data_IF_625273643447
#
_entry.id   IF_625273643447
#
_cell.length_a   1.000
_cell.length_b   1.000
_cell.length_c   1.000
_cell.angle_alpha   90.00
_cell.angle_beta   90.00
_cell.angle_gamma   90.00
#
_symmetry.space_group_name_H-M   'P 1'
#
loop_
_entity.id
_entity.type
_entity.pdbx_description
1 polymer ?
#
# COMPACT_ATOMS: atom_id res chain seq x y z
N UNK A 1 -69.73 43.52 56.72
CA UNK A 1 -70.61 44.30 56.16
C UNK A 1 -71.96 43.35 56.17
N UNK A 2 -71.85 41.92 55.93
CA UNK A 2 -72.75 41.23 56.27
C UNK A 2 -73.38 41.06 57.72
N UNK A 3 -72.41 40.51 58.37
CA UNK A 3 -72.79 40.44 59.95
C UNK A 3 -73.29 41.84 60.85
N UNK A 4 -73.23 42.81 60.09
CA UNK A 4 -73.95 44.06 60.27
C UNK A 4 -75.29 44.25 59.85
N UNK A 5 -75.51 43.49 58.98
CA UNK A 5 -77.47 43.94 58.45
C UNK A 5 -78.19 42.79 59.19
N UNK A 6 -77.18 41.35 59.53
CA UNK A 6 -77.76 40.75 60.23
C UNK A 6 -78.12 41.39 62.30
N UNK A 7 -77.19 41.78 62.38
CA UNK A 7 -77.18 42.59 63.88
C UNK A 7 -78.55 43.98 63.97
N UNK A 8 -78.84 44.37 62.90
CA UNK A 8 -79.52 45.47 62.52
C UNK A 8 -80.86 44.53 62.30
N UNK A 9 -80.51 43.59 61.73
CA UNK A 9 -82.52 43.28 61.27
C UNK A 9 -82.91 42.28 62.89
N UNK A 10 -82.31 42.03 63.75
CA UNK A 10 -82.53 41.53 64.94
C UNK A 10 -82.78 42.54 66.23
N UNK A 11 -81.93 43.78 65.66
CA UNK A 11 -82.55 45.32 66.71
C UNK A 11 -83.85 45.68 66.38
N UNK A 12 -83.89 45.51 64.51
CA UNK A 12 -85.04 46.14 64.57
C UNK A 12 -86.28 45.25 64.73
N UNK A 13 -86.19 44.08 64.61
CA UNK A 13 -86.96 43.02 65.20
C UNK A 13 -87.57 43.03 66.47
N UNK A 14 -86.18 43.75 67.52
CA UNK A 14 -86.97 43.54 69.15
C UNK A 14 -87.74 45.27 68.87
N UNK A 15 -87.71 45.77 68.14
CA UNK A 15 -88.27 47.29 68.33
C UNK A 15 -89.79 47.53 67.77
N UNK A 16 -90.30 46.29 67.36
CA UNK A 16 -91.01 45.83 66.10
C UNK A 16 -91.56 46.36 64.77
N UNK A 17 -90.32 46.71 64.14
CA UNK A 17 -90.39 47.41 63.13
C UNK A 17 -89.93 46.04 61.85
N UNK A 18 -91.33 45.29 61.52
CA UNK A 18 -91.20 44.28 60.88
C UNK A 18 -90.34 44.22 59.21
N UNK A 19 -91.02 45.50 58.58
CA UNK A 19 -90.49 45.27 57.10
C UNK A 19 -88.91 46.11 57.05
N UNK A 20 -88.68 46.83 58.11
CA UNK A 20 -87.24 47.11 58.36
C UNK A 20 -86.22 46.10 58.93
N UNK A 21 -86.74 45.15 59.54
CA UNK A 21 -86.31 44.03 59.85
C UNK A 21 -85.89 43.41 58.17
N UNK A 22 -87.24 42.86 57.67
CA UNK A 22 -87.09 42.32 56.65
C UNK A 22 -86.17 42.80 55.61
N UNK A 23 -86.24 43.94 55.30
CA UNK A 23 -85.27 44.87 54.45
C UNK A 23 -83.77 44.41 54.40
N UNK A 24 -83.39 44.38 55.92
CA UNK A 24 -82.08 44.62 56.47
C UNK A 24 -81.60 42.84 56.45
N UNK A 25 -82.30 42.01 56.84
CA UNK A 25 -82.42 40.40 56.19
C UNK A 25 -81.98 40.01 54.74
N UNK A 26 -82.85 41.15 54.02
CA UNK A 26 -82.48 40.54 52.66
C UNK A 26 -81.41 41.04 52.07
N UNK A 27 -80.97 42.45 52.41
CA UNK A 27 -79.62 42.80 52.35
C UNK A 27 -78.28 41.54 53.05
N UNK A 28 -78.64 41.37 54.11
CA UNK A 28 -77.63 40.29 54.75
C UNK A 28 -77.91 38.66 53.71
N UNK A 29 -78.96 38.32 53.15
CA UNK A 29 -78.57 37.11 52.68
C UNK A 29 -78.05 37.40 51.49
N UNK A 30 -78.09 38.83 50.61
CA UNK A 30 -77.73 38.83 49.10
C UNK A 30 -76.06 38.77 49.69
N UNK A 31 -75.88 40.21 50.30
CA UNK A 31 -74.46 40.24 50.88
C UNK A 31 -73.61 38.54 51.30
N UNK A 32 -74.18 38.05 51.94
CA UNK A 32 -73.69 36.50 52.27
C UNK A 32 -73.72 36.15 51.16
N UNK A 33 -74.12 35.86 50.09
CA UNK A 33 -74.29 34.74 49.09
C UNK A 33 -73.10 35.62 48.14
N UNK A 34 -73.14 36.80 47.99
CA UNK A 34 -72.25 37.63 46.68
C UNK A 34 -70.75 37.37 47.58
N UNK A 35 -70.33 37.03 49.08
CA UNK A 35 -69.59 36.59 49.86
C UNK A 35 -68.99 35.25 49.82
N UNK A 36 -69.86 34.55 49.25
CA UNK A 36 -69.72 32.93 49.63
C UNK A 36 -69.16 32.58 47.73
N UNK A 37 -69.64 33.42 46.73
CA UNK A 37 -69.37 33.56 45.57
C UNK A 37 -67.96 33.93 45.30
N UNK A 38 -67.85 35.17 46.10
CA UNK A 38 -66.49 35.49 45.51
C UNK A 38 -65.35 34.57 46.34
N UNK A 39 -65.65 34.11 47.30
CA UNK A 39 -64.58 33.08 48.14
C UNK A 39 -64.47 31.70 47.01
N UNK A 40 -65.62 31.19 47.20
CA UNK A 40 -65.46 30.30 45.67
C UNK A 40 -64.94 30.65 45.11
N UNK A 41 -65.00 31.65 44.46
CA UNK A 41 -64.11 32.04 43.31
C UNK A 41 -62.76 32.00 43.21
N UNK A 42 -62.34 32.41 44.09
CA UNK A 42 -61.03 32.91 44.98
C UNK A 42 -60.51 31.68 45.28
N UNK A 43 -61.09 30.30 45.86
CA UNK A 43 -60.50 29.34 45.80
C UNK A 43 -60.15 28.97 45.08
N UNK A 44 -61.50 28.51 44.14
CA UNK A 44 -61.16 27.87 42.46
C UNK A 44 -60.09 28.38 41.73
N UNK A 45 -59.88 30.25 42.10
CA UNK A 45 -58.83 30.37 41.38
C UNK A 45 -57.18 29.82 42.32
N UNK A 46 -57.41 29.95 43.21
CA UNK A 46 -56.17 28.96 43.79
C UNK A 46 -55.94 27.75 44.05
N UNK A 47 -56.97 27.01 43.77
CA UNK A 47 -56.72 25.56 43.32
C UNK A 47 -56.01 25.18 42.04
N UNK A 48 -56.90 26.10 40.91
CA UNK A 48 -56.28 26.12 39.45
C UNK A 48 -54.86 26.57 39.16
N UNK A 49 -54.49 27.23 39.72
CA UNK A 49 -52.95 27.90 40.09
C UNK A 49 -51.66 27.10 40.89
N UNK A 50 -52.60 26.32 41.57
CA UNK A 50 -51.63 24.92 42.60
C UNK A 50 -51.62 24.00 41.50
N UNK A 51 -52.37 23.43 40.84
CA UNK A 51 -52.30 22.35 39.66
C UNK A 51 -52.01 22.86 38.78
N UNK A 52 -51.98 23.69 38.06
CA UNK A 52 -51.16 24.49 37.16
C UNK A 52 -49.55 24.48 37.51
N UNK A 53 -49.18 24.99 38.70
CA UNK A 53 -47.63 24.85 39.10
C UNK A 53 -47.06 23.71 39.04
N UNK A 54 -47.88 22.92 40.03
CA UNK A 54 -47.42 21.21 39.95
C UNK A 54 -47.63 20.40 39.19
N UNK A 55 -48.30 21.40 37.95
CA UNK A 55 -48.10 20.91 36.45
C UNK A 55 -46.81 20.61 35.86
N UNK A 56 -46.74 22.18 35.54
CA UNK A 56 -45.51 22.76 35.62
C UNK A 56 -43.88 21.75 35.56
N UNK A 57 -44.21 21.72 37.55
CA UNK A 57 -43.00 21.47 37.95
C UNK A 57 -42.75 19.81 37.36
N UNK A 58 -43.93 18.97 37.35
CA UNK A 58 -43.87 17.57 37.34
C UNK A 58 -43.27 18.00 35.79
N UNK A 59 -43.40 18.22 34.88
CA UNK A 59 -43.02 18.22 33.26
C UNK A 59 -41.67 18.57 33.23
N UNK A 60 -40.86 19.79 34.20
CA UNK A 60 -40.03 20.37 34.48
C UNK A 60 -39.09 18.91 34.83
N UNK A 61 -39.65 18.29 35.60
CA UNK A 61 -38.74 17.47 35.85
C UNK A 61 -38.32 16.10 34.62
N UNK A 62 -39.77 15.74 34.02
CA UNK A 62 -39.61 15.04 33.45
C UNK A 62 -39.29 15.23 31.81
N UNK A 63 -39.11 16.61 31.79
CA UNK A 63 -37.61 16.95 30.74
C UNK A 63 -36.56 16.79 31.50
N UNK A 64 -36.16 17.30 32.30
CA UNK A 64 -34.66 16.76 32.94
C UNK A 64 -34.24 15.69 32.62
N UNK A 65 -34.90 14.95 33.68
CA UNK A 65 -34.58 13.27 33.14
C UNK A 65 -34.78 12.30 31.93
N UNK A 66 -35.32 13.40 31.06
CA UNK A 66 -34.90 12.72 29.33
C UNK A 66 -34.01 13.52 28.87
N UNK A 67 -33.56 14.64 29.44
CA UNK A 67 -32.47 15.36 29.05
C UNK A 67 -30.87 14.74 29.27
N UNK A 68 -30.96 14.13 30.42
CA UNK A 68 -30.38 13.67 31.66
C UNK A 68 -29.67 12.05 30.76
N UNK A 69 -30.66 11.20 30.40
CA UNK A 69 -31.09 10.70 29.47
C UNK A 69 -29.98 10.19 28.28
N UNK A 70 -30.66 11.49 27.66
CA UNK A 70 -30.03 11.86 26.31
C UNK A 70 -28.44 12.34 26.08
N UNK A 71 -28.07 12.52 27.11
CA UNK A 71 -26.66 13.31 27.42
C UNK A 71 -25.89 12.15 27.65
N UNK A 72 -26.54 10.93 28.53
CA UNK A 72 -25.87 9.66 29.10
C UNK A 72 -25.82 8.97 27.80
N UNK A 73 -26.74 8.89 26.93
CA UNK A 73 -26.84 7.81 25.60
C UNK A 73 -25.82 8.66 24.56
N UNK A 74 -25.56 9.84 24.25
CA UNK A 74 -25.09 10.61 23.73
C UNK A 74 -23.15 10.25 23.55
N UNK A 75 -23.18 9.95 25.24
CA UNK A 75 -21.59 10.20 25.72
C UNK A 75 -21.17 8.46 25.21
N UNK A 76 -22.28 7.61 25.45
CA UNK A 76 -21.97 5.93 25.04
C UNK A 76 -21.64 5.85 23.78
N UNK A 77 -22.59 6.59 23.02
CA UNK A 77 -22.20 6.68 21.54
C UNK A 77 -20.94 7.31 20.97
N UNK A 78 -20.72 8.29 21.64
CA UNK A 78 -19.32 8.86 20.98
C UNK A 78 -18.29 7.77 21.66
N UNK A 79 -18.38 7.02 22.72
CA UNK A 79 -17.28 6.42 23.46
C UNK A 79 -17.34 5.11 22.35
N UNK A 80 -18.52 4.51 22.00
CA UNK A 80 -18.32 3.42 20.83
C UNK A 80 -17.98 3.91 19.24
N UNK A 81 -17.66 5.10 19.21
CA UNK A 81 -17.07 5.54 18.17
C UNK A 81 -15.87 5.85 17.91
N UNK A 82 -15.22 6.05 18.67
CA UNK A 82 -13.83 6.40 19.27
C UNK A 82 -13.51 4.51 19.34
N UNK A 83 -14.03 3.59 19.66
CA UNK A 83 -13.43 2.28 19.93
C UNK A 83 -13.33 1.74 18.25
N UNK A 84 -14.81 2.31 17.41
CA UNK A 84 -14.54 1.94 16.22
C UNK A 84 -13.19 2.54 15.22
N UNK A 85 -13.15 3.55 15.34
CA UNK A 85 -12.23 4.29 14.65
C UNK A 85 -10.57 3.86 14.96
N UNK A 86 -10.98 3.27 15.99
CA UNK A 86 -9.34 2.64 17.09
C UNK A 86 -9.19 1.39 16.21
N UNK A 87 -10.30 0.41 16.36
CA UNK A 87 -9.89 -0.77 15.54
C UNK A 87 -9.97 -0.94 13.95
N UNK A 88 -10.17 0.48 13.51
CA UNK A 88 -10.06 0.44 11.91
C UNK A 88 -8.37 1.05 11.88
N UNK A 89 -8.29 1.54 12.42
CA UNK A 89 -7.00 1.98 12.08
C UNK A 89 -6.07 1.16 12.63
N UNK A 90 -6.33 0.28 14.15
CA UNK A 90 -5.09 -0.61 14.14
C UNK A 90 -5.18 -1.96 12.73
N UNK A 91 -6.67 -2.07 12.30
CA UNK A 91 -6.38 -3.16 10.87
C UNK A 91 -5.50 -2.33 9.96
N UNK A 92 -5.66 -1.19 9.57
CA UNK A 92 -5.13 -0.51 8.46
C UNK A 92 -3.38 -0.50 8.67
N UNK A 93 -3.06 0.01 10.23
CA UNK A 93 -1.97 -0.60 10.22
C UNK A 93 -1.35 -2.11 10.30
N UNK A 94 -1.57 -3.13 10.56
CA UNK A 94 -1.59 -4.33 10.14
C UNK A 94 -1.72 -4.51 9.21
N UNK A 95 -2.57 -4.11 8.17
CA UNK A 95 -2.83 -4.31 6.83
C UNK A 95 -1.49 -4.06 6.05
N UNK A 96 -0.76 -2.62 6.43
CA UNK A 96 0.27 -1.97 5.63
C UNK A 96 1.54 -2.64 6.09
N UNK A 97 1.67 -3.04 7.85
CA UNK A 97 2.87 -3.65 7.89
C UNK A 97 2.85 -4.90 6.93
N UNK A 98 1.92 -5.91 7.01
CA UNK A 98 1.75 -6.92 6.27
C UNK A 98 2.22 -7.05 4.93
N UNK A 99 1.66 -5.93 3.67
CA UNK A 99 1.88 -5.80 2.89
C UNK A 99 3.64 -5.09 2.47
N UNK A 100 4.10 -4.45 3.58
CA UNK A 100 5.34 -4.32 3.05
C UNK A 100 6.22 -5.28 3.71
N UNK A 101 6.03 -6.31 4.70
CA UNK A 101 6.53 -7.49 5.05
C UNK A 101 6.32 -8.07 3.38
N UNK A 102 5.60 -8.68 2.97
CA UNK A 102 5.45 -9.69 1.92
C UNK A 102 6.34 -8.68 0.37
N UNK A 103 6.14 -7.34 0.38
CA UNK A 103 6.84 -6.71 -0.82
C UNK A 103 8.13 -6.61 -0.34
N UNK A 104 9.23 -6.91 0.77
CA UNK A 104 10.20 -6.65 1.26
C UNK A 104 10.82 -8.35 1.41
N UNK A 105 9.87 -9.23 1.31
CA UNK A 105 10.16 -10.95 1.07
C UNK A 105 10.20 -11.18 -0.42
N UNK A 106 9.53 -10.48 -1.29
CA UNK A 106 9.56 -10.92 -2.43
C UNK A 106 10.61 -10.44 -2.87
N UNK A 107 11.25 -8.84 -2.61
CA UNK A 107 11.92 -8.56 -2.75
C UNK A 107 13.22 -9.27 -2.61
N UNK A 108 13.80 -9.78 -1.43
CA UNK A 108 14.55 -10.51 -0.79
C UNK A 108 14.85 -11.66 -1.50
N UNK A 109 13.80 -12.37 -2.02
CA UNK A 109 13.93 -13.83 -2.87
C UNK A 109 14.01 -13.45 -4.45
N UNK A 110 14.21 -12.38 -4.72
CA UNK A 110 14.37 -11.76 -6.26
C UNK A 110 15.64 -11.70 -5.99
N UNK A 111 16.09 -11.12 -5.31
CA UNK A 111 17.21 -10.81 -4.62
C UNK A 111 18.42 -11.89 -4.39
N UNK A 112 17.68 -12.65 -3.97
CA UNK A 112 18.38 -13.87 -3.54
C UNK A 112 18.87 -15.39 -4.82
N UNK A 113 17.58 -14.65 -5.75
CA UNK A 113 18.11 -15.43 -6.93
C UNK A 113 19.40 -15.11 -7.15
N UNK A 114 20.00 -15.99 -7.45
CA UNK A 114 21.58 -15.91 -8.24
C UNK A 114 22.01 -16.60 -9.17
N UNK A 115 20.46 -16.86 -9.93
CA UNK A 115 20.06 -17.74 -11.21
C UNK A 115 19.35 -16.77 -12.46
N UNK A 116 19.56 -17.29 -13.50
CA UNK A 116 18.61 -16.63 -14.33
C UNK A 116 17.45 -17.46 -14.39
N UNK A 117 15.97 -17.36 -14.36
CA UNK A 117 15.30 -18.49 -14.49
C UNK A 117 14.75 -19.39 -15.65
N UNK A 118 15.31 -18.76 -16.56
CA UNK A 118 15.04 -19.18 -18.36
C UNK A 118 16.62 -20.24 -18.31
N UNK A 119 17.77 -19.63 -18.46
CA UNK A 119 18.67 -20.31 -18.78
C UNK A 119 19.76 -21.25 -18.31
N UNK A 120 19.17 -21.04 -16.47
CA UNK A 120 19.44 -21.53 -15.29
C UNK A 120 20.98 -21.04 -15.05
N UNK A 121 21.69 -19.81 -15.63
CA UNK A 121 22.89 -19.20 -15.67
C UNK A 121 23.21 -18.25 -14.46
N UNK A 122 24.11 -17.73 -14.14
CA UNK A 122 24.25 -16.73 -13.31
C UNK A 122 23.58 -15.20 -13.49
N UNK A 123 22.59 -14.77 -12.82
CA UNK A 123 21.98 -13.53 -13.12
C UNK A 123 23.24 -12.64 -13.46
N UNK A 124 22.42 -11.05 -13.76
CA UNK A 124 23.52 -10.18 -14.10
C UNK A 124 24.00 -9.53 -12.81
N UNK A 125 23.19 -9.72 -11.67
CA UNK A 125 23.07 -9.34 -10.61
C UNK A 125 24.56 -10.32 -9.58
N UNK A 126 25.06 -11.29 -9.98
CA UNK A 126 25.69 -12.49 -9.88
C UNK A 126 26.89 -12.24 -10.42
N UNK A 127 26.54 -12.56 -11.65
CA UNK A 127 27.86 -12.72 -12.58
C UNK A 127 28.86 -11.22 -12.40
N UNK A 128 27.93 -10.08 -12.11
CA UNK A 128 28.85 -8.98 -11.87
C UNK A 128 29.11 -8.81 -10.25
N UNK A 129 28.49 -9.12 -9.32
CA UNK A 129 29.28 -9.41 -8.48
C UNK A 129 30.59 -10.09 -8.20
N UNK A 130 31.09 -11.55 -9.15
CA UNK A 130 31.73 -12.02 -9.15
C UNK A 130 32.99 -11.45 -10.27
N UNK A 131 32.34 -10.71 -11.02
CA UNK A 131 33.58 -10.07 -11.86
C UNK A 131 34.12 -8.84 -10.97
N UNK A 132 33.22 -7.99 -10.22
CA UNK A 132 33.90 -7.33 -9.38
C UNK A 132 34.95 -7.82 -8.18
N UNK A 133 34.55 -8.99 -7.50
CA UNK A 133 35.40 -9.85 -6.79
C UNK A 133 36.87 -9.89 -7.64
N UNK A 134 36.84 -10.80 -8.54
CA UNK A 134 38.07 -11.10 -9.79
C UNK A 134 38.61 -9.84 -10.16
N UNK A 135 37.92 -8.83 -10.49
CA UNK A 135 38.76 -7.81 -10.91
C UNK A 135 39.87 -7.18 -9.47
N UNK A 136 38.89 -7.18 -8.93
CA UNK A 136 39.91 -6.54 -7.23
C UNK A 136 41.02 -7.59 -7.20
N UNK A 137 40.74 -8.67 -7.12
CA UNK A 137 41.93 -10.05 -7.38
C UNK A 137 43.08 -9.77 -8.10
N UNK A 138 42.81 -9.54 -9.33
CA UNK A 138 43.47 -9.44 -10.84
C UNK A 138 44.34 -8.45 -10.41
N UNK A 139 43.56 -7.21 -9.78
CA UNK A 139 44.42 -5.98 -9.66
C UNK A 139 45.38 -5.64 -8.27
N UNK A 140 44.91 -6.38 -7.07
CA UNK A 140 46.22 -6.49 -5.95
C UNK A 140 46.89 -7.60 -6.58
N UNK A 141 46.64 -8.84 -6.99
CA UNK A 141 48.28 -10.07 -7.07
C UNK A 141 48.65 -9.83 -7.95
N UNK A 142 48.04 -9.00 -9.38
CA UNK A 142 49.17 -8.91 -10.75
C UNK A 142 48.32 -10.10 -11.52
N UNK A 143 47.30 -10.61 -11.27
CA UNK A 143 46.65 -12.00 -12.13
C UNK A 143 45.87 -11.24 -13.33
N UNK A 144 46.16 -12.46 -14.67
CA UNK A 144 44.98 -12.09 -15.67
C UNK A 144 43.75 -12.01 -15.22
N UNK A 145 42.59 -11.14 -16.05
CA UNK A 145 41.53 -11.58 -15.93
C UNK A 145 41.03 -11.13 -17.30
N UNK A 146 40.39 -12.03 -17.84
CA UNK A 146 40.07 -11.22 -19.17
C UNK A 146 38.33 -12.00 -19.52
N UNK A 147 37.32 -11.17 -19.95
CA UNK A 147 35.56 -10.92 -20.33
C UNK A 147 35.66 -11.23 -21.62
N UNK A 148 34.39 -11.99 -21.87
CA UNK A 148 34.05 -12.07 -22.85
C UNK A 148 32.04 -11.16 -22.66
N UNK A 149 31.91 -10.41 -23.73
CA UNK A 149 30.70 -9.54 -23.80
C UNK A 149 30.42 -10.86 -24.97
N UNK A 150 28.94 -11.61 -25.26
CA UNK A 150 28.31 -11.47 -25.90
C UNK A 150 27.05 -11.69 -26.55
N UNK A 151 26.67 -11.71 -27.67
CA UNK A 151 25.19 -11.11 -27.94
C UNK A 151 24.48 -11.95 -29.31
N UNK A 152 23.12 -12.52 -29.06
CA UNK A 152 23.01 -13.16 -30.01
C UNK A 152 22.67 -12.43 -31.16
N UNK A 153 23.09 -12.67 -32.50
CA UNK A 153 22.74 -11.88 -33.82
C UNK A 153 21.31 -11.77 -34.15
N UNK A 154 20.47 -11.03 -34.52
CA UNK A 154 19.48 -11.09 -35.53
C UNK A 154 18.14 -11.85 -33.95
N UNK A 155 18.44 -11.31 -33.22
CA UNK A 155 17.36 -12.20 -31.71
C UNK A 155 16.34 -11.48 -31.74
N UNK A 156 16.18 -10.48 -31.79
CA UNK A 156 14.55 -9.77 -32.18
C UNK A 156 14.01 -10.09 -33.81
N UNK A 157 14.51 -10.42 -34.80
CA UNK A 157 14.14 -11.42 -35.51
C UNK A 157 13.60 -12.64 -35.61
N UNK A 158 14.36 -13.50 -34.83
CA UNK A 158 13.85 -14.45 -34.08
C UNK A 158 12.42 -14.37 -33.19
N UNK A 159 12.18 -13.46 -32.47
CA UNK A 159 11.09 -13.60 -31.71
C UNK A 159 9.91 -12.76 -32.72
N UNK A 160 10.42 -11.82 -33.78
CA UNK A 160 9.42 -11.53 -34.56
C UNK A 160 8.17 -12.42 -35.61
N UNK A 161 9.54 -13.44 -35.80
CA UNK A 161 9.15 -14.35 -37.23
C UNK A 161 8.37 -15.46 -35.90
N UNK A 162 9.29 -16.11 -35.27
CA UNK A 162 9.01 -17.78 -34.84
C UNK A 162 8.27 -17.25 -33.09
N UNK A 163 7.92 -15.96 -32.38
CA UNK A 163 7.28 -16.07 -31.66
C UNK A 163 8.35 -15.71 -30.12
N UNK A 164 7.89 -15.87 -29.35
CA UNK A 164 8.73 -15.19 -28.16
C UNK A 164 9.02 -16.62 -27.35
N UNK A 165 8.40 -18.16 -27.57
CA UNK A 165 8.30 -18.98 -27.41
C UNK A 165 9.96 -19.34 -27.96
N UNK A 166 9.71 -19.36 -28.91
CA UNK A 166 11.31 -20.25 -29.80
C UNK A 166 12.21 -18.68 -29.28
N UNK A 167 12.18 -17.66 -29.10
CA UNK A 167 13.57 -17.44 -28.57
C UNK A 167 13.99 -17.25 -27.38
N UNK A 168 12.72 -17.55 -26.01
CA UNK A 168 13.36 -18.03 -24.77
C UNK A 168 14.07 -19.22 -25.21
N UNK A 169 13.86 -20.42 -26.14
CA UNK A 169 14.31 -21.60 -26.40
C UNK A 169 15.82 -21.31 -27.13
N UNK A 170 15.51 -20.53 -28.11
CA UNK A 170 17.48 -20.09 -28.38
C UNK A 170 17.94 -19.54 -27.59
N UNK A 171 17.63 -18.76 -25.86
CA UNK A 171 18.40 -18.11 -25.18
C UNK A 171 19.14 -19.73 -23.98
N UNK A 172 17.85 -20.09 -23.83
CA UNK A 172 18.31 -21.78 -23.27
C UNK A 172 19.51 -22.55 -23.58
N UNK A 173 19.53 -22.74 -24.95
CA UNK A 173 20.20 -23.53 -26.11
C UNK A 173 21.64 -23.06 -26.27
N UNK A 174 21.63 -21.44 -26.28
CA UNK A 174 22.60 -20.70 -26.52
C UNK A 174 23.26 -20.66 -24.62
N UNK A 175 22.55 -20.77 -24.39
CA UNK A 175 23.26 -20.44 -22.78
C UNK A 175 24.14 -22.07 -22.18
N UNK A 176 23.46 -23.13 -22.79
CA UNK A 176 24.00 -24.34 -21.93
C UNK A 176 25.17 -24.65 -23.08
N UNK A 177 24.94 -24.19 -24.34
CA UNK A 177 26.09 -24.53 -25.37
C UNK A 177 27.57 -23.70 -24.86
N UNK A 178 27.73 -22.37 -24.26
CA UNK A 178 28.10 -21.53 -23.48
C UNK A 178 28.98 -22.03 -22.81
N UNK A 179 27.93 -22.69 -21.86
CA UNK A 179 28.42 -23.46 -20.61
C UNK A 179 29.45 -24.26 -20.30
N UNK A 180 28.78 -25.27 -21.47
CA UNK A 180 29.55 -26.41 -22.12
C UNK A 180 30.99 -26.04 -22.59
N UNK A 181 31.42 -25.06 -22.89
CA UNK A 181 32.94 -24.45 -23.42
C UNK A 181 33.78 -24.20 -22.33
N UNK A 182 33.14 -23.91 -21.40
CA UNK A 182 33.42 -23.49 -20.20
C UNK A 182 34.43 -24.33 -19.07
N UNK A 183 35.62 -23.99 -18.43
CA UNK A 183 36.58 -24.15 -17.71
C UNK A 183 35.40 -24.38 -16.39
N UNK A 184 36.13 -25.00 -15.46
CA UNK A 184 35.12 -24.96 -14.00
C UNK A 184 35.33 -23.98 -13.39
N UNK A 185 36.63 -23.08 -13.44
CA UNK A 185 36.61 -21.54 -12.88
C UNK A 185 35.92 -20.45 -13.48
N UNK A 186 35.73 -20.76 -14.86
CA UNK A 186 35.11 -19.78 -15.92
C UNK A 186 33.91 -19.91 -15.06
N UNK A 187 33.13 -18.45 -15.62
CA UNK A 187 31.43 -18.02 -15.16
C UNK A 187 31.04 -17.06 -16.19
N UNK A 188 29.85 -17.63 -17.07
CA UNK A 188 29.04 -17.27 -17.37
C UNK A 188 27.84 -16.83 -17.01
N UNK A 189 26.80 -15.42 -17.18
CA UNK A 189 25.61 -15.11 -16.40
C UNK A 189 25.41 -14.29 -17.80
N UNK A 190 23.66 -14.33 -17.80
CA UNK A 190 23.04 -13.65 -18.85
C UNK A 190 22.95 -12.12 -18.24
N UNK A 191 23.27 -11.04 -18.67
CA UNK A 191 23.61 -10.19 -18.42
C UNK A 191 22.49 -9.04 -18.92
N UNK A 192 21.94 -9.56 -19.89
CA UNK A 192 20.64 -8.71 -20.49
C UNK A 192 19.65 -9.54 -21.21
N UNK A 193 18.90 -8.95 -21.78
CA UNK A 193 17.77 -9.79 -22.44
C UNK A 193 18.83 -11.11 -23.75
N UNK A 194 19.13 -10.70 -24.55
CA UNK A 194 20.33 -11.43 -24.93
C UNK A 194 21.40 -11.26 -25.07
N UNK A 195 21.71 -10.62 -24.03
CA UNK A 195 23.67 -10.45 -23.82
C UNK A 195 24.25 -11.25 -22.63
N UNK A 196 25.20 -11.74 -23.08
CA UNK A 196 25.26 -12.89 -21.80
C UNK A 196 27.22 -12.42 -21.78
N UNK A 197 27.64 -12.58 -19.97
CA UNK A 197 28.90 -12.34 -19.69
C UNK A 197 29.52 -13.45 -19.57
N UNK A 198 30.79 -13.68 -20.12
CA UNK A 198 31.48 -14.34 -19.56
C UNK A 198 32.79 -13.94 -19.22
N UNK A 199 33.48 -14.97 -17.75
CA UNK A 199 34.61 -14.18 -16.96
C UNK A 199 35.32 -15.15 -17.02
N UNK A 200 36.71 -15.04 -17.46
CA UNK A 200 37.53 -15.72 -17.74
C UNK A 200 39.29 -15.84 -16.44
N UNK A 201 39.04 -15.67 -15.98
CA UNK A 201 40.60 -15.61 -14.39
C UNK A 201 41.19 -16.49 -15.31
N UNK A 202 42.64 -15.77 -14.42
CA UNK A 202 43.69 -16.54 -15.03
C UNK A 202 44.08 -16.63 -16.30
N UNK A 203 43.16 -15.89 -17.42
CA UNK A 203 43.09 -15.89 -18.84
C UNK A 203 43.52 -14.64 -19.50
N UNK A 204 44.73 -15.25 -20.43
CA UNK A 204 45.48 -13.91 -21.23
C UNK A 204 44.49 -13.23 -22.16
N UNK A 205 44.51 -12.03 -23.44
CA UNK A 205 43.36 -11.86 -24.61
C UNK A 205 43.53 -12.82 -25.12
N UNK A 206 44.78 -13.74 -25.42
CA UNK A 206 44.71 -14.33 -26.74
C UNK A 206 44.08 -15.72 -26.27
N UNK A 207 44.19 -16.28 -25.25
CA UNK A 207 43.16 -17.53 -24.76
C UNK A 207 42.25 -17.38 -25.20
N UNK A 208 41.07 -15.96 -24.36
CA UNK A 208 40.36 -15.76 -24.35
C UNK A 208 39.29 -15.44 -25.56
N UNK A 209 40.25 -14.94 -26.86
CA UNK A 209 39.65 -15.03 -28.36
C UNK A 209 39.79 -16.61 -28.96
N UNK A 210 40.71 -17.21 -28.30
CA UNK A 210 40.81 -18.89 -28.88
C UNK A 210 39.08 -19.62 -27.98
N UNK A 211 39.05 -19.10 -26.32
CA UNK A 211 37.41 -19.28 -25.96
C UNK A 211 36.52 -18.84 -27.06
N UNK A 212 35.88 -17.79 -27.04
CA UNK A 212 35.62 -16.88 -27.67
C UNK A 212 35.24 -17.46 -29.06
N UNK A 213 35.84 -17.86 -29.81
CA UNK A 213 35.90 -18.69 -31.29
C UNK A 213 35.31 -19.94 -31.13
N UNK A 214 35.91 -20.88 -30.18
CA UNK A 214 35.53 -22.16 -29.70
C UNK A 214 34.26 -22.36 -29.57
N UNK A 215 33.08 -20.92 -28.49
CA UNK A 215 31.74 -20.47 -28.74
C UNK A 215 31.27 -19.89 -29.41
N UNK A 216 31.64 -19.32 -30.65
CA UNK A 216 30.99 -18.76 -31.70
C UNK A 216 30.78 -20.09 -32.53
N UNK A 217 32.13 -20.63 -32.81
CA UNK A 217 32.06 -21.89 -33.65
C UNK A 217 31.07 -23.08 -33.47
N UNK A 218 30.83 -23.30 -31.93
CA UNK A 218 29.80 -24.36 -31.12
C UNK A 218 28.17 -23.65 -31.38
N UNK A 219 27.93 -22.70 -31.44
CA UNK A 219 26.66 -22.08 -30.84
C UNK A 219 25.95 -22.33 -32.73
N UNK A 220 27.14 -21.48 -33.92
CA UNK A 220 26.78 -21.70 -35.09
C UNK A 220 26.66 -23.23 -35.46
N UNK A 221 26.85 -24.24 -34.79
CA UNK A 221 26.81 -25.59 -35.56
C UNK A 221 26.27 -26.43 -34.88
N UNK A 222 24.92 -25.69 -33.36
CA UNK A 222 23.80 -26.11 -32.68
C UNK A 222 22.80 -26.03 -33.22
N UNK A 223 22.33 -27.26 -33.46
CA UNK A 223 20.59 -27.46 -33.71
C UNK A 223 19.80 -26.92 -32.64
N UNK A 224 18.95 -26.12 -33.24
CA UNK A 224 17.77 -26.04 -31.84
C UNK A 224 16.27 -26.65 -32.77
N UNK A 225 15.98 -27.53 -31.92
CA UNK A 225 14.61 -28.06 -32.20
C UNK A 225 13.50 -27.10 -32.22
N UNK A 226 13.02 -26.57 -33.55
CA UNK A 226 12.15 -25.85 -33.85
C UNK A 226 12.50 -25.22 -34.90
N UNK A 227 13.69 -24.49 -34.95
CA UNK A 227 13.90 -23.66 -36.24
C UNK A 227 14.24 -24.26 -37.25
N UNK A 228 13.64 -23.84 -38.58
CA UNK A 228 14.18 -23.70 -39.86
C UNK A 228 14.94 -24.38 -40.05
N UNK A 229 15.01 -25.13 -40.55
CA UNK A 229 16.54 -26.04 -41.57
C UNK A 229 17.43 -25.06 -42.07
N UNK A 230 18.90 -24.96 -41.80
CA UNK A 230 19.67 -24.03 -42.59
C UNK A 230 19.81 -22.94 -42.17
N UNK A 231 18.95 -22.40 -40.99
CA UNK A 231 18.93 -21.05 -40.18
C UNK A 231 19.54 -21.29 -38.81
N UNK A 232 20.89 -20.78 -38.65
CA UNK A 232 21.87 -20.88 -37.43
C UNK A 232 21.71 -19.98 -37.30
N UNK A 233 21.63 -20.24 -35.18
CA UNK A 233 22.28 -19.21 -34.77
C UNK A 233 23.93 -18.76 -34.54
N UNK A 234 23.41 -17.14 -35.23
CA UNK A 234 24.85 -16.79 -34.27
C UNK A 234 25.40 -15.95 -33.78
N UNK A 235 26.72 -15.55 -33.20
CA UNK A 235 26.40 -14.48 -31.66
C UNK A 235 27.74 -13.98 -31.90
N UNK A 236 27.93 -12.30 -31.88
CA UNK A 236 29.01 -11.59 -31.88
C UNK A 236 29.52 -11.43 -30.77
N UNK A 237 30.70 -11.53 -30.60
CA UNK A 237 31.52 -11.28 -29.51
C UNK A 237 32.75 -10.35 -29.29
N UNK A 238 32.82 -9.52 -27.96
CA UNK A 238 33.80 -9.12 -27.93
C UNK A 238 34.67 -9.80 -26.08
N UNK A 239 36.07 -9.31 -27.04
CA UNK A 239 36.96 -9.96 -25.98
C UNK A 239 37.73 -8.51 -25.33
N UNK A 240 37.86 -8.60 -24.18
CA UNK A 240 39.05 -7.49 -23.32
C UNK A 240 39.49 -8.50 -22.17
N UNK A 241 40.69 -7.94 -22.01
CA UNK A 241 41.41 -8.06 -20.97
C UNK A 241 41.92 -7.49 -20.24
N UNK A 242 41.97 -7.48 -18.68
CA UNK A 242 41.98 -6.45 -17.15
C UNK A 242 43.26 -5.33 -17.93
N UNK A 243 43.34 -4.26 -17.88
CA UNK A 243 44.72 -3.53 -18.14
C UNK A 243 44.65 -2.63 -16.76
N UNK A 244 45.69 -2.43 -16.54
CA UNK A 244 45.91 -1.61 -15.14
C UNK A 244 45.54 -0.13 -15.40
N UNK A 245 44.98 0.28 -16.66
CA UNK A 245 44.35 1.90 -17.00
C UNK A 245 42.55 1.45 -16.35
N UNK A 246 42.08 0.35 -16.25
CA UNK A 246 40.91 -0.32 -15.83
C UNK A 246 40.73 0.82 -15.06
N UNK A 247 39.41 1.67 -14.15
CA UNK A 247 39.50 2.00 -12.74
C UNK A 247 38.76 0.87 -11.95
N UNK A 248 37.74 0.04 -12.60
CA UNK A 248 36.55 -0.66 -12.28
C UNK A 248 36.64 -1.75 -12.81
N UNK A 249 36.01 -2.71 -12.46
CA UNK A 249 35.01 -3.59 -13.45
C UNK A 249 34.20 -3.68 -14.62
N UNK A 250 33.39 -1.85 -14.41
CA UNK A 250 32.57 -1.72 -15.29
C UNK A 250 33.55 -1.30 -16.79
N UNK A 251 35.00 -0.77 -16.47
CA UNK A 251 35.75 -0.18 -17.33
C UNK A 251 36.24 -2.02 -18.70
N UNK A 252 36.52 -2.49 -18.14
CA UNK A 252 36.68 -3.50 -18.37
C UNK A 252 35.52 -4.67 -19.60
N UNK A 253 34.30 -4.45 -18.48
CA UNK A 253 33.20 -4.64 -19.44
C UNK A 253 33.06 -3.88 -20.55
N UNK A 254 33.37 -2.94 -20.17
CA UNK A 254 32.96 -1.75 -21.75
C UNK A 254 33.48 -1.51 -22.55
N UNK A 255 34.73 -1.74 -22.29
CA UNK A 255 36.08 -2.38 -23.88
C UNK A 255 35.55 -3.99 -24.44
N UNK A 256 35.38 -4.69 -23.75
CA UNK A 256 34.96 -5.94 -24.26
C UNK A 256 33.10 -5.71 -25.13
N UNK A 257 32.28 -5.03 -24.69
CA UNK A 257 30.88 -4.53 -25.43
C UNK A 257 31.27 -3.80 -26.86
N UNK A 258 31.94 -2.81 -26.25
CA UNK A 258 32.57 -1.68 -27.60
C UNK A 258 33.31 -2.92 -28.97
N UNK A 259 34.09 -3.63 -28.15
CA UNK A 259 35.00 -4.92 -29.26
C UNK A 259 33.42 -5.75 -29.84
N UNK A 260 32.54 -6.09 -29.14
CA UNK A 260 31.38 -6.79 -28.96
C UNK A 260 30.52 -6.00 -30.06
N UNK A 261 30.66 -4.57 -30.32
CA UNK A 261 29.19 -3.75 -30.90
C UNK A 261 30.19 -3.29 -32.46
N UNK A 262 31.68 -3.49 -32.11
CA UNK A 262 32.36 -3.48 -33.48
C UNK A 262 32.04 -4.43 -34.38
N UNK A 263 31.92 -5.83 -34.04
CA UNK A 263 31.83 -7.30 -34.22
C UNK A 263 30.53 -7.49 -35.19
N UNK A 264 29.46 -6.60 -34.02
CA UNK A 264 28.41 -6.82 -35.30
C UNK A 264 28.47 -5.49 -36.36
N UNK A 265 29.25 -4.60 -36.01
CA UNK A 265 29.09 -3.49 -37.27
C UNK A 265 29.83 -4.21 -38.33
N UNK A 266 30.83 -5.08 -38.79
CA UNK A 266 31.56 -5.75 -39.30
C UNK A 266 31.18 -6.93 -40.19
N UNK A 267 29.84 -7.07 -39.79
CA UNK A 267 29.03 -7.98 -40.70
C UNK A 267 28.57 -9.23 -39.20
N UNK A 268 28.54 -8.97 -38.03
CA UNK A 268 28.15 -10.29 -37.10
C UNK A 268 28.99 -11.55 -36.71
N UNK A 269 28.97 -12.54 -36.40
CA UNK A 269 29.15 -13.78 -36.43
C UNK A 269 30.67 -14.03 -36.44
N UNK A 270 30.93 -13.18 -34.95
CA UNK A 270 32.48 -13.19 -35.74
C UNK A 270 33.40 -12.33 -33.87
N UNK A 271 34.30 -12.77 -33.72
CA UNK A 271 35.36 -12.45 -32.31
C UNK A 271 35.96 -10.76 -32.89
N UNK A 272 35.92 -9.39 -31.93
CA UNK A 272 36.70 -9.04 -31.95
C UNK A 272 37.47 -8.54 -30.28
N UNK A 273 38.71 -8.32 -30.20
CA UNK A 273 39.31 -7.47 -29.40
C UNK A 273 39.40 -6.57 -29.10
N UNK A 274 39.28 -5.75 -27.64
CA UNK A 274 39.32 -4.62 -27.16
C UNK A 274 40.70 -3.80 -27.59
N UNK A 275 40.82 -2.50 -27.94
CA UNK A 275 42.13 -2.19 -27.89
C UNK A 275 42.92 -1.74 -26.54
#
# INVERSE_FOLDING_TARGET
MARVYEVRARILEQQGQINGALASLKKYVETKHSLERVLREQRSLQMRFEFDLARKELENQALKTKQLLQEAKLKQLQERRHWQYAVVILLLLVMGMLALHQFNRSRKMRRLAMTDDLTGLHNRRQIQAKGQAWFKQAREHGKTLSVLQLDIDHFKQVNDTLGHHMGDKVLAEVASCVAAQLRSLDRVGRNGGEEFLVLLPDTCLDEAVEVAERIRHRVAQQRIDGMPEGQPVHVSIGCAQYSPLDESFGDLVQRADEAMYRAKQAGRNQVMRAE
#
